data_IF_337769306915
#
_entry.id   IF_337769306915
#
_cell.length_a   1.000
_cell.length_b   1.000
_cell.length_c   1.000
_cell.angle_alpha   90.00
_cell.angle_beta   90.00
_cell.angle_gamma   90.00
#
_symmetry.space_group_name_H-M   'P 1'
#
loop_
_entity.id
_entity.type
_entity.pdbx_description
1 polymer ?
#
# COMPACT_ATOMS: atom_id res chain seq x y z
N UNK A 1 63.07 61.06 1.75
CA UNK A 1 63.52 60.04 0.94
C UNK A 1 62.19 58.56 1.03
N UNK A 2 61.90 58.20 -0.01
CA UNK A 2 61.31 57.05 0.11
C UNK A 2 59.85 56.87 0.49
N UNK A 3 58.78 57.28 -0.73
CA UNK A 3 58.22 55.63 -1.19
C UNK A 3 56.92 55.71 -1.64
N UNK A 4 57.64 55.01 -3.22
CA UNK A 4 56.95 55.08 -4.30
C UNK A 4 55.22 53.80 -3.99
N UNK A 5 54.72 53.69 -5.01
CA UNK A 5 53.60 52.35 -5.10
C UNK A 5 51.95 53.29 -4.73
N UNK A 6 51.43 54.05 -5.53
CA UNK A 6 49.83 53.81 -6.02
C UNK A 6 49.61 54.52 -7.15
N UNK A 7 49.67 53.87 -8.04
CA UNK A 7 49.13 54.02 -9.54
C UNK A 7 49.07 53.18 -10.43
N UNK A 8 48.19 52.66 -10.84
CA UNK A 8 47.27 51.96 -11.95
C UNK A 8 46.34 51.26 -11.57
N UNK A 9 44.88 51.79 -12.65
CA UNK A 9 43.57 51.14 -12.61
C UNK A 9 42.64 51.52 -11.82
N UNK A 10 42.60 52.73 -12.58
CA UNK A 10 41.41 53.71 -12.86
C UNK A 10 40.77 54.41 -14.09
N UNK A 11 40.62 53.06 -14.89
CA UNK A 11 40.52 53.82 -16.30
C UNK A 11 40.23 51.84 -17.04
N UNK A 12 38.63 51.75 -17.69
CA UNK A 12 37.98 50.81 -18.00
C UNK A 12 37.37 50.35 -16.73
N UNK A 13 36.08 50.64 -16.65
CA UNK A 13 35.02 50.44 -15.84
C UNK A 13 33.69 51.16 -17.33
N UNK A 14 33.92 50.75 -18.39
CA UNK A 14 32.74 51.00 -19.02
C UNK A 14 33.26 49.82 -20.20
N UNK A 15 32.39 49.14 -20.43
CA UNK A 15 32.47 47.85 -21.75
C UNK A 15 31.80 46.63 -21.65
N UNK A 16 31.27 46.34 -20.42
CA UNK A 16 30.77 44.99 -20.10
C UNK A 16 29.34 44.97 -20.00
N UNK A 17 28.40 45.72 -20.17
CA UNK A 17 26.96 45.94 -19.83
C UNK A 17 26.26 46.04 -21.34
N UNK A 18 26.76 45.61 -22.75
CA UNK A 18 26.36 45.67 -23.93
C UNK A 18 26.00 44.39 -24.41
N UNK A 19 26.08 42.97 -23.63
CA UNK A 19 25.72 41.58 -24.30
C UNK A 19 24.85 41.01 -23.43
N UNK A 20 24.11 41.88 -22.44
CA UNK A 20 22.92 41.75 -21.79
C UNK A 20 21.63 41.73 -22.72
N UNK A 21 21.26 42.73 -23.41
CA UNK A 21 20.15 43.02 -24.10
C UNK A 21 19.22 41.76 -25.20
N UNK A 22 19.96 40.47 -25.13
CA UNK A 22 19.49 39.66 -25.87
C UNK A 22 18.76 38.39 -25.14
N UNK A 23 18.67 38.29 -23.41
CA UNK A 23 18.59 37.20 -22.74
C UNK A 23 16.68 37.58 -22.42
N UNK A 24 16.13 36.36 -23.12
CA UNK A 24 14.70 37.19 -22.51
C UNK A 24 14.15 36.86 -21.34
N UNK A 25 13.64 37.09 -20.94
CA UNK A 25 12.75 36.89 -19.40
C UNK A 25 12.60 35.86 -18.87
N UNK A 26 12.39 35.19 -19.53
CA UNK A 26 12.34 33.77 -19.51
C UNK A 26 13.72 33.28 -19.19
N UNK A 27 14.54 33.27 -20.10
CA UNK A 27 16.09 32.79 -19.67
C UNK A 27 16.27 32.96 -18.13
N UNK A 28 16.14 34.54 -17.59
CA UNK A 28 16.73 35.17 -16.47
C UNK A 28 15.85 34.44 -15.29
N UNK A 29 14.74 33.90 -15.20
CA UNK A 29 13.78 32.93 -14.62
C UNK A 29 14.58 31.76 -14.89
N UNK A 30 14.58 30.94 -15.34
CA UNK A 30 15.69 29.71 -15.60
C UNK A 30 17.05 29.88 -14.86
N UNK A 31 17.53 31.12 -15.08
CA UNK A 31 18.79 31.55 -14.27
C UNK A 31 19.00 30.84 -12.72
N UNK A 32 18.28 31.54 -12.10
CA UNK A 32 18.02 31.15 -10.71
C UNK A 32 17.62 29.44 -10.41
N UNK A 33 17.20 28.51 -11.02
CA UNK A 33 16.54 27.68 -11.05
C UNK A 33 16.97 26.44 -11.64
N UNK A 34 18.72 26.27 -12.06
CA UNK A 34 19.33 25.73 -12.90
C UNK A 34 19.43 24.19 -12.04
N UNK A 35 18.18 23.45 -12.10
CA UNK A 35 18.62 22.36 -11.03
C UNK A 35 19.89 21.39 -12.06
N UNK A 36 19.96 21.34 -12.97
CA UNK A 36 21.45 20.66 -13.60
C UNK A 36 22.54 21.29 -13.32
N UNK A 37 22.73 22.24 -12.87
CA UNK A 37 23.96 22.38 -11.68
C UNK A 37 24.26 21.85 -10.84
N UNK A 38 23.30 21.41 -10.21
CA UNK A 38 23.23 20.23 -8.89
C UNK A 38 23.61 18.93 -9.78
N UNK A 39 23.98 18.59 -11.16
CA UNK A 39 24.17 16.61 -11.19
C UNK A 39 25.61 16.98 -11.57
N UNK A 40 25.94 16.18 -10.24
CA UNK A 40 27.78 15.48 -10.61
C UNK A 40 27.90 14.80 -11.98
N UNK A 41 28.94 15.07 -12.14
CA UNK A 41 29.90 13.66 -13.23
C UNK A 41 30.86 12.87 -12.70
N UNK A 42 30.70 11.79 -12.69
CA UNK A 42 31.51 10.90 -12.60
C UNK A 42 32.94 10.86 -13.29
N UNK A 43 33.83 9.68 -13.41
CA UNK A 43 35.48 9.84 -13.30
C UNK A 43 35.17 9.59 -14.70
N UNK A 44 33.97 9.49 -15.66
CA UNK A 44 33.86 8.66 -16.94
C UNK A 44 33.74 10.27 -17.75
N UNK A 45 32.97 10.89 -17.07
CA UNK A 45 31.67 12.42 -18.06
C UNK A 45 30.45 11.94 -17.82
N UNK A 46 29.60 10.69 -16.84
CA UNK A 46 27.96 10.36 -16.91
C UNK A 46 27.84 10.92 -15.53
N UNK A 47 26.48 11.13 -16.03
CA UNK A 47 26.46 11.85 -14.30
C UNK A 47 26.01 10.90 -13.67
N UNK A 48 26.18 10.83 -12.40
CA UNK A 48 26.26 10.67 -11.29
C UNK A 48 24.48 10.45 -10.77
N UNK A 49 23.71 9.61 -10.80
CA UNK A 49 22.34 9.62 -9.92
C UNK A 49 23.03 9.92 -8.75
N UNK A 50 21.70 11.44 -7.87
CA UNK A 50 21.72 11.99 -7.10
C UNK A 50 21.10 10.28 -5.86
N UNK A 51 22.48 10.06 -4.73
CA UNK A 51 22.07 9.30 -3.25
C UNK A 51 20.96 9.78 -2.87
N UNK A 52 19.48 9.52 -3.05
CA UNK A 52 17.87 9.55 -2.62
C UNK A 52 17.77 8.95 -1.66
N UNK A 53 18.55 7.85 -1.19
CA UNK A 53 18.77 6.96 -0.19
C UNK A 53 18.27 7.19 0.95
N UNK A 54 19.45 8.27 1.53
CA UNK A 54 18.52 8.96 2.68
C UNK A 54 17.61 9.75 2.71
N UNK A 55 17.10 10.29 1.72
CA UNK A 55 15.71 10.92 1.77
C UNK A 55 14.59 10.16 1.58
N UNK A 56 14.86 9.24 0.98
CA UNK A 56 14.00 7.82 0.53
C UNK A 56 13.58 6.94 1.72
N UNK A 57 14.40 7.01 2.80
CA UNK A 57 14.36 6.47 3.83
C UNK A 57 13.68 7.65 4.94
N UNK A 58 13.93 8.52 5.23
CA UNK A 58 13.55 9.95 6.07
C UNK A 58 12.05 10.07 5.64
N UNK A 59 12.29 9.83 4.33
CA UNK A 59 10.23 9.72 3.77
C UNK A 59 9.66 8.37 4.57
N UNK A 60 10.35 7.22 3.96
CA UNK A 60 9.80 5.75 5.00
C UNK A 60 9.63 6.03 6.09
N UNK A 61 10.40 6.13 7.39
CA UNK A 61 9.91 6.39 8.35
C UNK A 61 9.23 7.53 8.81
N UNK A 62 9.15 8.35 8.35
CA UNK A 62 8.03 9.76 9.21
C UNK A 62 6.72 8.83 8.51
N UNK A 63 6.62 8.36 7.07
CA UNK A 63 5.52 7.29 6.74
C UNK A 63 4.68 6.31 8.18
N UNK A 64 5.96 5.69 8.47
CA UNK A 64 5.79 4.62 9.33
C UNK A 64 5.42 5.16 10.59
N UNK A 65 5.91 6.23 10.97
CA UNK A 65 5.68 7.07 12.22
C UNK A 65 4.37 7.53 12.21
N UNK A 66 3.82 8.11 11.19
CA UNK A 66 2.76 8.46 11.03
C UNK A 66 1.78 7.64 11.40
N UNK A 67 1.94 6.25 10.69
CA UNK A 67 1.11 5.19 10.78
C UNK A 67 0.85 4.20 12.27
N UNK A 68 2.37 4.46 12.92
CA UNK A 68 2.52 4.22 14.32
C UNK A 68 1.81 5.11 15.35
N UNK A 69 1.60 6.48 15.05
CA UNK A 69 1.20 7.17 16.04
C UNK A 69 -0.43 7.05 15.67
N UNK A 70 -0.83 6.81 14.86
CA UNK A 70 -2.51 6.49 14.75
C UNK A 70 -2.72 5.69 14.81
N UNK A 71 -2.03 4.38 15.09
CA UNK A 71 -2.15 3.00 16.08
C UNK A 71 -1.93 3.20 16.95
N UNK A 72 -1.27 3.86 18.13
CA UNK A 72 -0.43 4.21 19.54
C UNK A 72 -1.40 4.74 20.84
N UNK A 73 -2.42 5.55 19.90
CA UNK A 73 -3.30 5.61 20.81
C UNK A 73 -4.43 5.37 21.10
N UNK A 74 -5.09 4.52 20.43
CA UNK A 74 -6.28 3.63 20.85
C UNK A 74 -6.15 2.44 20.75
N UNK A 75 -6.95 1.53 21.40
CA UNK A 75 -6.85 -0.41 21.48
C UNK A 75 -8.49 -0.13 19.81
N UNK A 76 -7.40 0.09 18.61
CA UNK A 76 -8.31 -0.30 17.12
C UNK A 76 -8.47 -1.37 17.13
N UNK A 77 -10.15 -1.68 16.82
CA UNK A 77 -10.23 -2.67 16.68
C UNK A 77 -10.14 -2.63 14.91
N UNK A 78 -9.43 -3.57 14.48
CA UNK A 78 -9.10 -4.19 12.84
C UNK A 78 -10.63 -4.95 12.04
N UNK A 79 -10.79 -4.69 10.86
CA UNK A 79 -11.35 -5.40 10.42
C UNK A 79 -10.96 -6.17 9.39
N UNK A 80 -10.69 -7.53 10.32
CA UNK A 80 -9.86 -8.86 9.49
C UNK A 80 -11.08 -9.24 8.31
N UNK A 81 -11.97 -9.54 8.26
CA UNK A 81 -12.82 -9.90 7.24
C UNK A 81 -13.39 -8.50 6.37
N UNK A 82 -12.86 -8.66 5.29
CA UNK A 82 -13.65 -7.30 4.46
C UNK A 82 -13.47 -7.86 3.07
N UNK A 83 -14.85 -6.99 2.62
CA UNK A 83 -15.44 -7.34 1.22
C UNK A 83 -14.96 -5.94 0.58
N UNK A 84 -14.29 -6.13 -0.29
CA UNK A 84 -13.85 -4.90 -1.45
C UNK A 84 -14.41 -5.25 -2.46
N UNK A 85 -15.07 -4.28 -3.07
CA UNK A 85 -15.13 -3.73 -4.18
C UNK A 85 -14.25 -2.94 -5.11
N UNK A 86 -13.75 -3.16 -5.73
CA UNK A 86 -12.51 -2.48 -6.82
C UNK A 86 -13.42 -2.01 -8.33
N UNK A 87 -14.11 -0.65 -8.08
CA UNK A 87 -14.24 -0.09 -9.11
C UNK A 87 -13.04 0.57 -10.13
N UNK A 88 -13.26 0.34 -11.40
CA UNK A 88 -12.19 0.71 -12.31
C UNK A 88 -12.72 1.26 -13.65
N UNK A 89 -12.35 2.58 -13.57
CA UNK A 89 -12.83 3.47 -14.61
C UNK A 89 -12.13 3.08 -16.49
N UNK A 90 -12.92 2.89 -16.88
CA UNK A 90 -12.64 2.54 -18.53
C UNK A 90 -13.35 3.41 -19.25
N UNK A 91 -13.61 4.22 -19.08
CA UNK A 91 -14.03 5.38 -20.00
C UNK A 91 -13.55 6.18 -20.66
N UNK A 92 -13.63 7.04 -21.99
CA UNK A 92 -12.75 7.55 -22.24
C UNK A 92 -11.55 8.14 -22.13
N UNK A 93 -11.44 8.72 -20.95
CA UNK A 93 -10.72 9.28 -20.20
C UNK A 93 -9.36 8.24 -19.83
N UNK A 94 -9.59 6.93 -20.08
CA UNK A 94 -8.62 5.92 -19.52
C UNK A 94 -7.75 5.41 -20.73
N UNK A 95 -8.07 5.78 -21.94
CA UNK A 95 -7.50 5.88 -22.87
C UNK A 95 -6.20 6.75 -23.58
N UNK A 96 -6.63 8.13 -22.43
CA UNK A 96 -5.24 8.86 -22.61
C UNK A 96 -3.73 8.35 -22.20
N UNK A 97 -2.84 9.15 -22.83
CA UNK A 97 -1.34 8.31 -22.75
C UNK A 97 -0.62 9.15 -21.64
N UNK A 98 -0.98 9.80 -21.13
CA UNK A 98 -0.42 10.36 -19.79
C UNK A 98 0.34 9.15 -18.99
N UNK A 99 0.31 8.96 -18.77
CA UNK A 99 0.86 7.30 -18.22
C UNK A 99 1.32 6.09 -19.52
N UNK A 100 2.67 5.70 -19.56
CA UNK A 100 2.83 4.76 -20.81
C UNK A 100 2.25 3.50 -20.32
N UNK A 101 1.58 2.54 -21.43
CA UNK A 101 1.08 3.04 -22.71
C UNK A 101 0.22 4.17 -22.35
N UNK A 102 -0.76 3.68 -21.68
CA UNK A 102 -1.97 4.32 -21.34
C UNK A 102 -2.74 4.26 -20.03
N UNK A 103 -3.73 4.85 -19.53
CA UNK A 103 -4.13 5.28 -17.82
C UNK A 103 -4.68 3.84 -17.57
N UNK A 104 -5.34 3.33 -18.60
CA UNK A 104 -6.28 2.53 -18.58
C UNK A 104 -4.99 0.56 -18.01
N UNK A 105 -4.06 0.82 -19.19
CA UNK A 105 -3.14 -0.20 -19.04
C UNK A 105 -2.04 -0.22 -18.14
N UNK A 106 -1.88 1.33 -16.99
CA UNK A 106 -1.45 0.99 -15.60
C UNK A 106 -2.26 0.91 -14.90
N UNK A 107 -3.26 1.24 -14.56
CA UNK A 107 -4.33 0.94 -13.72
C UNK A 107 -4.60 -0.39 -13.26
N UNK A 108 -4.54 -1.36 -14.67
CA UNK A 108 -4.99 -2.49 -14.94
C UNK A 108 -3.76 -3.34 -14.57
N UNK A 109 -2.47 -3.07 -15.23
CA UNK A 109 -0.82 -3.51 -14.00
C UNK A 109 -0.78 -3.29 -12.50
N UNK A 110 -1.55 -2.12 -12.06
CA UNK A 110 -1.21 -2.09 -10.79
C UNK A 110 -2.28 -2.73 -9.49
N UNK A 111 -3.86 -2.72 -10.48
CA UNK A 111 -4.62 -3.64 -9.73
C UNK A 111 -4.13 -5.09 -9.97
N UNK A 112 -3.88 -5.16 -10.73
CA UNK A 112 -3.00 -6.93 -10.44
C UNK A 112 -1.86 -7.07 -9.69
N UNK A 113 -1.39 -6.08 -9.33
CA UNK A 113 -0.40 -6.04 -8.10
C UNK A 113 -1.26 -6.35 -6.71
N UNK A 114 -1.87 -5.13 -6.71
CA UNK A 114 -2.37 -4.95 -5.70
C UNK A 114 -3.41 -5.98 -5.27
N UNK A 115 -4.12 -6.96 -5.98
CA UNK A 115 -5.08 -7.78 -6.01
C UNK A 115 -4.30 -9.10 -5.47
N UNK A 116 -2.44 -9.42 -5.56
CA UNK A 116 -2.02 -10.26 -5.46
C UNK A 116 -1.45 -10.15 -3.83
N UNK A 117 -1.11 -8.78 -3.93
CA UNK A 117 -0.35 -8.38 -2.52
C UNK A 117 -1.84 -8.10 -1.29
N UNK A 118 -2.61 -7.67 -1.79
CA UNK A 118 -3.91 -8.02 -1.21
C UNK A 118 -4.55 -9.20 -0.45
N UNK A 119 -4.21 -10.12 -0.68
CA UNK A 119 -4.89 -11.56 -1.13
C UNK A 119 -3.30 -12.23 0.03
N UNK A 120 -2.19 -11.99 -0.49
CA UNK A 120 -1.44 -12.28 0.77
C UNK A 120 -1.46 -11.90 2.28
N UNK A 121 -1.27 -10.26 2.34
CA UNK A 121 -1.72 -9.88 3.49
C UNK A 121 -3.41 -9.85 4.11
N UNK A 122 -4.35 -10.17 3.46
CA UNK A 122 -5.74 -10.44 3.82
C UNK A 122 -6.01 -11.81 3.49
N UNK A 123 -5.46 -12.86 3.63
CA UNK A 123 -6.11 -14.06 3.17
C UNK A 123 -7.66 -14.29 3.15
N UNK A 124 -8.07 -13.66 4.31
CA UNK A 124 -9.78 -13.72 4.97
C UNK A 124 -10.57 -13.25 4.23
N UNK A 125 -10.20 -11.71 3.34
CA UNK A 125 -10.79 -11.12 2.99
C UNK A 125 -11.03 -11.70 1.44
N UNK A 126 -12.18 -11.19 0.59
CA UNK A 126 -12.95 -10.96 -0.51
C UNK A 126 -12.93 -9.91 -1.92
N UNK A 127 -12.49 -10.06 -2.81
CA UNK A 127 -12.79 -9.28 -3.69
C UNK A 127 -13.43 -9.13 -4.77
N UNK A 128 -14.18 -8.01 -5.69
CA UNK A 128 -15.09 -8.13 -6.52
C UNK A 128 -14.72 -6.80 -7.58
N UNK A 129 -14.94 -7.07 -8.80
CA UNK A 129 -14.22 -6.34 -9.82
C UNK A 129 -15.48 -5.74 -10.32
N UNK A 130 -15.32 -4.41 -10.91
CA UNK A 130 -16.63 -3.58 -11.63
C UNK A 130 -16.02 -2.24 -12.69
N UNK A 131 -16.08 -2.76 -13.60
CA UNK A 131 -15.82 -1.68 -14.29
C UNK A 131 -16.95 -0.48 -14.88
N UNK A 132 -16.49 0.57 -15.30
CA UNK A 132 -17.25 1.69 -15.66
C UNK A 132 -17.13 1.58 -17.02
N UNK A 133 -17.86 1.65 -17.77
CA UNK A 133 -17.50 1.78 -19.45
C UNK A 133 -18.95 2.30 -19.78
N UNK A 134 -19.23 3.34 -20.99
CA UNK A 134 -20.03 3.40 -21.96
C UNK A 134 -21.42 4.12 -20.80
N UNK A 135 -21.10 4.67 -19.79
CA UNK A 135 -22.18 5.11 -18.74
C UNK A 135 -22.51 4.29 -17.87
N UNK A 136 -22.55 3.04 -18.07
CA UNK A 136 -23.22 1.94 -17.10
C UNK A 136 -21.96 1.45 -16.54
N UNK A 137 -22.20 0.33 -15.06
CA UNK A 137 -21.28 -0.42 -14.51
C UNK A 137 -21.20 -1.26 -14.90
N UNK A 138 -20.41 -2.62 -15.23
CA UNK A 138 -20.83 -3.79 -15.52
C UNK A 138 -19.45 -4.60 -14.68
N UNK A 139 -20.11 -5.43 -13.54
CA UNK A 139 -19.44 -6.95 -13.04
C UNK A 139 -18.93 -7.60 -14.29
N UNK A 140 -17.36 -7.53 -13.96
CA UNK A 140 -16.46 -7.87 -14.41
C UNK A 140 -16.32 -9.65 -13.59
N UNK A 141 -15.92 -9.59 -12.09
CA UNK A 141 -16.10 -10.47 -11.27
C UNK A 141 -17.01 -10.33 -9.74
N UNK A 142 -17.79 -11.14 -9.60
CA UNK A 142 -18.31 -11.50 -8.29
C UNK A 142 -17.41 -11.15 -6.87
N UNK A 143 -17.56 -11.24 -6.02
CA UNK A 143 -16.74 -11.51 -4.92
C UNK A 143 -16.76 -13.04 -4.75
N UNK A 144 -15.02 -13.04 -4.71
CA UNK A 144 -14.16 -13.82 -4.55
C UNK A 144 -12.72 -13.79 -3.60
N UNK A 145 -12.13 -15.60 -3.57
CA UNK A 145 -10.98 -15.25 -2.92
C UNK A 145 -10.05 -15.70 -3.53
N UNK A 146 -10.24 -15.70 -5.38
CA UNK A 146 -9.14 -16.63 -6.28
C UNK A 146 -8.38 -15.33 -6.73
N UNK A 147 -7.12 -14.67 -6.93
CA UNK A 147 -6.16 -14.07 -7.12
C UNK A 147 -6.35 -13.85 -9.25
N UNK A 148 -6.21 -15.17 -9.57
CA UNK A 148 -6.25 -15.80 -10.82
C UNK A 148 -7.30 -15.45 -11.06
N UNK A 149 -8.48 -15.57 -11.04
CA UNK A 149 -9.78 -15.20 -11.53
C UNK A 149 -10.24 -14.41 -11.50
N UNK A 150 -9.90 -13.07 -10.71
CA UNK A 150 -10.06 -11.50 -10.88
C UNK A 150 -8.78 -10.98 -11.76
N UNK A 151 -7.62 -11.49 -12.03
CA UNK A 151 -6.90 -10.65 -12.87
C UNK A 151 -6.77 -11.32 -14.02
N UNK A 152 -7.49 -12.04 -14.38
CA UNK A 152 -7.69 -13.10 -15.64
C UNK A 152 -8.88 -12.42 -16.18
N UNK A 153 -9.90 -11.99 -15.88
CA UNK A 153 -10.70 -11.59 -15.96
C UNK A 153 -11.12 -9.70 -16.14
N UNK A 154 -9.84 -9.05 -15.32
CA UNK A 154 -9.43 -7.54 -16.10
C UNK A 154 -8.78 -7.76 -17.14
N UNK A 155 -7.57 -8.25 -16.96
CA UNK A 155 -6.52 -8.62 -18.28
C UNK A 155 -7.27 -8.75 -19.57
N UNK A 156 -8.45 -9.91 -19.50
CA UNK A 156 -9.75 -9.99 -20.90
C UNK A 156 -10.08 -8.94 -21.01
N UNK A 157 -10.25 -7.75 -20.33
CA UNK A 157 -11.26 -6.81 -20.74
C UNK A 157 -10.67 -5.56 -20.65
N UNK A 158 -9.72 -5.18 -21.05
CA UNK A 158 -9.25 -3.73 -21.48
C UNK A 158 -9.66 -3.21 -22.62
N UNK A 159 -10.54 -2.83 -22.48
CA UNK A 159 -11.21 -1.57 -23.67
C UNK A 159 -11.95 -0.36 -23.28
N UNK A 160 -11.41 0.89 -23.45
CA UNK A 160 -11.77 2.12 -22.79
C UNK A 160 -13.16 2.87 -23.70
N UNK A 161 -14.19 2.59 -23.59
CA UNK A 161 -15.17 3.38 -24.53
C UNK A 161 -15.98 4.15 -23.39
N UNK A 162 -16.86 5.44 -23.94
CA UNK A 162 -17.62 6.17 -24.09
C UNK A 162 -17.58 7.01 -22.17
N UNK A 163 -18.27 7.35 -21.91
CA UNK A 163 -18.55 8.37 -20.20
C UNK A 163 -18.49 7.52 -19.28
N UNK A 164 -18.18 7.76 -18.33
CA UNK A 164 -18.13 7.03 -16.80
C UNK A 164 -19.48 7.40 -15.96
N UNK A 165 -20.14 6.64 -15.33
CA UNK A 165 -21.33 6.92 -14.36
C UNK A 165 -20.99 6.23 -13.03
N UNK A 166 -20.57 7.13 -11.83
CA UNK A 166 -20.16 6.55 -10.87
C UNK A 166 -21.56 6.03 -9.60
N UNK A 167 -22.86 6.57 -10.23
CA UNK A 167 -24.26 6.61 -9.84
C UNK A 167 -24.30 4.86 -9.86
N UNK A 168 -24.26 4.38 -11.38
CA UNK A 168 -24.36 2.98 -11.75
C UNK A 168 -23.88 2.05 -11.21
N UNK A 169 -22.32 1.90 -10.52
CA UNK A 169 -21.20 1.62 -10.24
C UNK A 169 -21.35 1.61 -8.37
N UNK A 170 -21.91 2.34 -7.72
CA UNK A 170 -22.00 2.13 -6.38
C UNK A 170 -23.43 1.86 -6.28
N UNK A 171 -25.08 1.98 -6.62
CA UNK A 171 -25.80 1.01 -6.85
C UNK A 171 -25.59 -0.52 -7.07
N UNK A 172 -24.38 -0.43 -8.21
CA UNK A 172 -24.30 -2.01 -8.52
C UNK A 172 -23.58 -2.60 -7.60
N UNK A 173 -22.86 -1.55 -6.78
CA UNK A 173 -21.77 -2.68 -5.72
C UNK A 173 -23.11 -2.48 -4.00
N UNK A 174 -23.68 -1.84 -3.77
CA UNK A 174 -24.21 -1.01 -3.03
C UNK A 174 -25.60 -3.08 -2.75
N UNK A 175 -25.72 -3.47 -4.14
CA UNK A 175 -26.55 -4.24 -3.95
C UNK A 175 -25.76 -5.53 -3.58
N UNK A 176 -24.85 -6.19 -4.49
CA UNK A 176 -24.23 -6.84 -4.08
C UNK A 176 -23.45 -6.73 -2.46
N UNK A 177 -22.73 -5.68 -1.94
CA UNK A 177 -22.74 -5.50 -0.41
C UNK A 177 -23.48 -5.67 0.34
N UNK A 178 -24.95 -5.45 -0.07
CA UNK A 178 -26.13 -5.73 1.24
C UNK A 178 -26.12 -7.02 1.44
N UNK A 179 -25.83 -8.24 0.60
CA UNK A 179 -26.42 -9.64 0.52
C UNK A 179 -25.11 -10.17 1.52
N UNK A 180 -23.83 -9.31 1.54
CA UNK A 180 -22.85 -9.57 2.58
C UNK A 180 -23.34 -9.86 4.10
N UNK A 181 -22.53 -10.59 4.69
CA UNK A 181 -22.79 -10.59 6.02
C UNK A 181 -22.57 -9.08 6.98
N UNK A 182 -23.12 -8.70 8.24
CA UNK A 182 -23.03 -7.45 8.74
C UNK A 182 -21.74 -7.50 9.65
N UNK A 183 -20.98 -8.56 9.59
CA UNK A 183 -19.71 -8.71 10.35
C UNK A 183 -18.41 -8.29 9.88
N UNK A 184 -18.84 -8.14 8.60
CA UNK A 184 -18.08 -8.16 7.03
C UNK A 184 -17.97 -6.13 6.86
N UNK A 185 -16.28 -6.07 6.52
CA UNK A 185 -16.37 -4.55 7.00
C UNK A 185 -16.51 -4.69 5.02
N UNK A 186 -17.21 -3.72 4.56
CA UNK A 186 -17.77 -3.41 3.29
C UNK A 186 -17.18 -2.29 2.83
N UNK A 187 -16.11 -2.60 2.14
CA UNK A 187 -15.04 -1.56 0.87
C UNK A 187 -15.71 -1.58 -0.66
N UNK A 188 -15.56 -0.08 -1.02
CA UNK A 188 -14.89 0.03 -2.43
C UNK A 188 -13.90 0.91 -2.25
N UNK A 189 -13.48 0.45 -3.04
CA UNK A 189 -12.07 1.66 -3.91
C UNK A 189 -12.55 1.25 -5.30
N UNK A 190 -12.28 2.69 -5.68
CA UNK A 190 -12.63 3.76 -7.08
C UNK A 190 -11.53 3.90 -7.55
N UNK A 191 -11.12 3.82 -8.98
CA UNK A 191 -10.08 4.02 -9.84
C UNK A 191 -10.70 4.66 -10.98
N UNK A 192 -10.54 6.78 -10.59
CA UNK A 192 -11.02 6.99 -11.45
C UNK A 192 -10.31 7.88 -12.19
N UNK A 193 -10.32 8.33 -13.28
CA UNK A 193 -9.96 8.45 -14.88
C UNK A 193 -10.40 9.65 -15.18
N UNK A 194 -11.77 9.81 -15.26
CA UNK A 194 -12.90 10.74 -16.34
C UNK A 194 -12.48 12.19 -15.17
N UNK A 195 -12.85 13.60 -15.97
CA UNK A 195 -13.07 14.68 -14.50
C UNK A 195 -14.68 14.63 -14.52
N UNK A 196 -15.61 14.08 -15.30
CA UNK A 196 -17.15 14.21 -15.23
C UNK A 196 -17.75 12.72 -15.11
N UNK A 197 -18.64 12.63 -14.48
CA UNK A 197 -19.38 11.43 -13.98
C UNK A 197 -20.83 11.67 -14.47
N UNK A 198 -21.47 11.11 -15.77
CA UNK A 198 -22.89 10.81 -16.87
C UNK A 198 -23.27 10.13 -15.67
N UNK A 199 -24.13 10.65 -15.12
CA UNK A 199 -24.85 9.93 -13.78
C UNK A 199 -26.79 9.91 -14.26
N UNK A 200 -27.58 9.09 -14.06
CA UNK A 200 -29.06 9.23 -14.89
C UNK A 200 -29.94 9.72 -13.30
N UNK A 201 -29.53 10.04 -12.45
CA UNK A 201 -30.29 10.89 -10.80
C UNK A 201 -29.21 11.31 -10.33
N UNK A 202 -29.59 11.47 -9.59
CA UNK A 202 -28.97 12.53 -8.50
C UNK A 202 -27.84 11.41 -7.60
N UNK A 203 -27.40 11.71 -7.60
CA UNK A 203 -25.82 10.87 -7.18
C UNK A 203 -25.33 11.10 -5.56
N UNK A 204 -26.13 12.73 -4.46
CA UNK A 204 -26.50 12.84 -3.73
C UNK A 204 -26.80 12.00 -2.66
N UNK A 205 -28.11 11.32 -3.22
CA UNK A 205 -28.99 10.66 -2.75
C UNK A 205 -28.28 9.47 -2.57
N UNK A 206 -27.30 8.57 -3.59
CA UNK A 206 -26.70 7.72 -3.75
C UNK A 206 -25.70 7.34 -2.73
N UNK A 207 -25.36 8.83 -2.68
CA UNK A 207 -24.14 8.56 -1.21
C UNK A 207 -24.74 8.38 -0.19
N UNK A 208 -25.94 9.10 0.50
CA UNK A 208 -26.67 8.69 1.44
C UNK A 208 -27.38 7.67 1.24
N UNK A 209 -27.18 6.54 0.61
CA UNK A 209 -27.96 5.51 0.47
C UNK A 209 -26.76 4.29 0.75
N UNK A 210 -25.23 5.23 0.93
CA UNK A 210 -24.15 4.22 0.71
C UNK A 210 -23.57 4.53 2.11
N UNK A 211 -24.09 5.78 2.96
CA UNK A 211 -23.44 5.81 4.32
C UNK A 211 -24.56 4.88 4.99
N UNK A 212 -25.85 5.26 5.12
CA UNK A 212 -26.81 4.56 5.52
C UNK A 212 -26.24 2.60 5.58
N UNK A 213 -26.05 2.40 4.56
CA UNK A 213 -25.44 0.62 4.18
C UNK A 213 -24.45 0.68 5.09
N UNK A 214 -23.48 1.49 5.54
CA UNK A 214 -21.97 1.39 6.20
C UNK A 214 -20.99 0.88 5.29
N UNK A 215 -21.11 1.67 3.84
CA UNK A 215 -19.74 1.60 2.83
C UNK A 215 -18.90 2.04 3.36
N UNK A 216 -17.81 1.98 3.07
CA UNK A 216 -16.24 2.84 3.24
C UNK A 216 -16.21 3.30 2.07
N UNK A 217 -16.12 3.95 1.14
CA UNK A 217 -15.94 4.52 -0.32
C UNK A 217 -14.56 5.37 -0.32
N UNK A 218 -13.48 4.49 -0.88
CA UNK A 218 -12.06 5.26 -1.20
C UNK A 218 -12.18 5.46 -1.97
N UNK A 219 -11.60 6.83 -3.01
CA UNK A 219 -11.63 6.89 -4.24
C UNK A 219 -9.96 7.59 -4.41
N UNK A 220 -8.98 7.00 -5.19
CA UNK A 220 -7.79 7.25 -6.73
C UNK A 220 -8.46 8.55 -7.76
N UNK A 221 -8.12 9.14 -7.96
CA UNK A 221 -8.05 10.11 -8.46
C UNK A 221 -6.64 9.94 -9.33
N UNK A 222 -6.83 9.83 -10.69
CA UNK A 222 -5.70 10.06 -11.84
C UNK A 222 -5.42 11.63 -12.45
N UNK A 223 -5.62 12.61 -12.02
CA UNK A 223 -5.75 14.13 -12.67
C UNK A 223 -5.76 14.57 -12.06
N UNK A 224 -7.15 14.93 -11.94
CA UNK A 224 -7.41 16.17 -10.95
C UNK A 224 -8.45 15.88 -9.78
N UNK A 225 -8.83 16.29 -8.66
CA UNK A 225 -9.74 16.52 -7.60
C UNK A 225 -11.15 17.01 -8.28
N UNK A 226 -12.12 15.91 -7.85
CA UNK A 226 -13.17 15.97 -8.07
C UNK A 226 -14.19 16.18 -6.86
N UNK A 227 -14.81 17.51 -6.84
CA UNK A 227 -15.77 17.44 -5.45
C UNK A 227 -16.58 16.49 -5.15
N UNK A 228 -17.39 16.09 -6.17
CA UNK A 228 -18.60 15.03 -5.79
C UNK A 228 -17.50 13.61 -5.30
N UNK A 229 -16.80 13.23 -5.60
CA UNK A 229 -15.93 12.11 -5.18
C UNK A 229 -15.18 12.53 -3.64
N UNK A 230 -14.92 13.61 -3.53
CA UNK A 230 -14.20 14.02 -2.28
C UNK A 230 -15.52 14.00 -1.47
N UNK A 231 -16.76 14.13 -1.85
CA UNK A 231 -17.80 14.41 -0.86
C UNK A 231 -18.50 12.97 -0.15
N UNK A 232 -18.33 11.98 -1.57
CA UNK A 232 -18.48 10.96 -1.14
C UNK A 232 -17.57 9.96 0.00
N UNK A 233 -16.05 10.24 -0.59
CA UNK A 233 -15.10 10.10 0.48
C UNK A 233 -15.60 10.25 2.06
N UNK A 234 -16.04 11.38 2.22
CA UNK A 234 -15.38 12.33 3.94
C UNK A 234 -17.17 11.77 4.35
N UNK A 235 -18.25 11.76 3.28
CA UNK A 235 -19.50 11.39 4.41
C UNK A 235 -19.27 9.73 4.35
N UNK A 236 -18.91 8.80 3.68
CA UNK A 236 -18.76 6.95 4.07
C UNK A 236 -17.48 7.07 4.77
N UNK A 237 -16.64 7.93 5.03
CA UNK A 237 -15.14 8.00 6.11
C UNK A 237 -13.82 6.88 5.06
N UNK A 238 -14.18 7.43 4.29
CA UNK A 238 -13.00 6.50 3.21
C UNK A 238 -12.01 7.60 2.78
N UNK A 239 -11.09 7.31 2.00
CA UNK A 239 -9.98 8.06 1.56
C UNK A 239 -9.93 9.13 0.00
N UNK A 240 -9.77 10.18 -0.02
CA UNK A 240 -10.05 10.58 -1.32
C UNK A 240 -8.16 11.07 -1.88
N UNK A 241 -7.23 10.35 -2.78
CA UNK A 241 -6.33 10.88 -2.95
C UNK A 241 -5.65 10.77 -4.26
N UNK A 242 -5.08 11.80 -5.32
CA UNK A 242 -4.84 12.19 -6.49
C UNK A 242 -3.66 11.58 -6.71
N UNK A 243 -3.66 10.45 -7.90
CA UNK A 243 -2.02 10.32 -8.38
C UNK A 243 -1.34 10.96 -8.74
N UNK A 244 -0.29 11.30 -9.00
CA UNK A 244 0.83 12.17 -9.68
C UNK A 244 1.55 11.39 -10.34
N UNK A 245 2.27 10.43 -10.45
CA UNK A 245 2.98 9.81 -11.30
C UNK A 245 2.38 8.04 -10.97
N UNK A 246 3.56 7.03 -11.92
CA UNK A 246 2.98 5.52 -12.25
C UNK A 246 3.72 5.17 -10.30
N UNK A 247 4.65 5.75 -9.43
CA UNK A 247 5.09 5.22 -8.66
C UNK A 247 3.89 5.28 -7.46
N UNK A 248 3.56 6.73 -7.64
CA UNK A 248 2.87 6.62 -6.59
C UNK A 248 1.13 6.71 -6.62
N UNK A 249 0.69 6.49 -7.86
CA UNK A 249 -0.41 5.25 -8.27
C UNK A 249 -0.14 4.20 -7.28
N UNK A 250 0.86 3.29 -7.65
CA UNK A 250 0.97 2.10 -6.76
C UNK A 250 1.03 2.21 -5.69
N UNK A 251 1.78 3.44 -5.05
CA UNK A 251 1.84 3.78 -3.40
C UNK A 251 0.68 3.61 -2.80
N UNK A 252 -0.06 4.62 -3.03
CA UNK A 252 -1.83 4.61 -3.10
C UNK A 252 -2.17 3.56 -3.06
N UNK A 253 -2.48 3.26 -3.77
CA UNK A 253 -3.01 1.06 -4.17
C UNK A 253 -2.79 0.38 -3.22
N UNK A 254 -1.55 0.24 -2.81
CA UNK A 254 -1.00 -0.77 -1.80
C UNK A 254 -1.25 0.07 -0.07
N UNK A 255 -1.62 1.24 -0.27
CA UNK A 255 -2.10 1.90 0.96
C UNK A 255 -3.32 1.51 1.52
N UNK A 256 -4.39 1.14 0.33
CA UNK A 256 -5.30 0.22 1.15
C UNK A 256 -5.34 -1.31 1.10
N UNK A 257 -4.16 -1.72 1.12
CA UNK A 257 -4.22 -3.65 1.04
C UNK A 257 -4.05 -3.46 2.89
N UNK A 258 -3.61 -2.74 3.60
CA UNK A 258 -3.72 -3.27 5.36
C UNK A 258 -5.15 -2.72 5.42
N UNK A 259 -5.61 -3.46 6.41
CA UNK A 259 -7.24 -3.72 6.91
C UNK A 259 -7.24 -2.11 8.00
N UNK A 260 -8.08 -1.33 7.48
CA UNK A 260 -8.18 -0.09 7.91
C UNK A 260 -8.33 -0.02 9.69
N UNK A 261 -8.64 1.19 9.92
CA UNK A 261 -9.76 1.25 11.30
C UNK A 261 -10.57 0.82 11.39
N UNK A 262 -11.39 0.07 12.26
CA UNK A 262 -12.60 0.11 12.22
C UNK A 262 -13.55 1.53 12.36
N UNK A 263 -14.33 2.15 11.95
CA UNK A 263 -14.98 3.22 13.33
C UNK A 263 -16.01 2.41 14.11
N UNK A 264 -15.70 2.99 14.98
CA UNK A 264 -16.19 2.12 16.28
C UNK A 264 -17.76 2.17 16.47
N UNK A 265 -18.31 2.99 15.71
CA UNK A 265 -19.82 2.43 15.62
C UNK A 265 -20.23 1.14 14.54
N UNK A 266 -19.26 0.99 13.79
CA UNK A 266 -19.64 -0.20 13.23
C UNK A 266 -18.60 -1.48 13.62
N UNK A 267 -18.05 -1.16 14.17
CA UNK A 267 -17.22 -2.32 15.29
C UNK A 267 -17.58 -2.91 16.23
N UNK A 268 -18.98 -4.05 15.57
CA UNK A 268 -19.57 -4.75 16.22
C UNK A 268 -18.45 -5.98 16.18
N UNK A 269 -18.21 -6.79 16.98
CA UNK A 269 -17.64 -7.83 17.79
C UNK A 269 -18.29 -9.65 17.71
N UNK A 270 -18.18 -9.91 16.43
CA UNK A 270 -19.51 -11.44 16.25
C UNK A 270 -18.35 -12.52 15.66
N UNK A 271 -18.90 -13.56 16.72
CA UNK A 271 -17.97 -14.52 16.64
C UNK A 271 -18.38 -15.40 15.50
N UNK A 272 -17.39 -16.06 14.34
CA UNK A 272 -17.82 -16.53 13.82
C UNK A 272 -17.67 -17.50 13.64
N UNK A 273 -17.82 -19.15 13.13
CA UNK A 273 -17.62 -20.53 12.85
C UNK A 273 -16.89 -20.99 11.70
N UNK A 274 -15.39 -20.83 12.08
CA UNK A 274 -14.43 -21.36 10.95
C UNK A 274 -13.85 -23.17 11.20
N UNK A 275 -14.14 -23.51 9.65
CA UNK A 275 -13.80 -24.91 9.43
C UNK A 275 -12.16 -24.89 9.32
N UNK A 276 -11.05 -25.52 10.23
CA UNK A 276 -9.92 -26.12 9.80
C UNK A 276 -9.66 -27.21 8.91
N UNK A 277 -9.64 -26.98 7.10
CA UNK A 277 -9.94 -28.80 6.61
C UNK A 277 -8.66 -29.26 6.59
N UNK A 278 -8.75 -31.01 6.65
CA UNK A 278 -7.18 -31.62 6.16
C UNK A 278 -7.24 -31.74 4.89
N UNK A 279 -5.78 -31.80 4.29
CA UNK A 279 -5.28 -31.93 3.30
C UNK A 279 -5.22 -32.98 2.83
N UNK A 280 -6.25 -33.70 1.50
CA UNK A 280 -6.58 -34.93 1.58
C UNK A 280 -5.20 -35.51 0.70
N UNK A 281 -4.99 -36.83 0.85
CA UNK A 281 -3.91 -37.50 0.49
C UNK A 281 -3.59 -37.31 -1.25
N UNK A 282 -2.30 -37.04 -1.63
CA UNK A 282 -1.94 -36.71 -3.15
C UNK A 282 -2.23 -38.34 -4.10
N UNK A 283 -2.96 -38.06 -4.85
CA UNK A 283 -3.54 -39.19 -5.85
C UNK A 283 -4.73 -39.55 -5.61
N UNK A 284 -5.58 -39.04 -4.42
CA UNK A 284 -6.81 -39.23 -4.20
C UNK A 284 -8.07 -38.67 -5.67
N UNK A 285 -8.79 -39.23 -6.10
CA UNK A 285 -9.68 -39.11 -7.53
C UNK A 285 -11.05 -38.76 -6.44
N UNK A 286 -11.76 -37.19 -7.03
CA UNK A 286 -13.14 -37.06 -6.06
C UNK A 286 -13.23 -35.90 -6.56
N UNK A 287 -15.04 -35.58 -6.84
CA UNK A 287 -15.04 -35.03 -7.40
C UNK A 287 -15.17 -33.36 -6.53
N UNK A 288 -14.95 -32.56 -6.76
CA UNK A 288 -14.49 -31.24 -6.35
C UNK A 288 -15.96 -30.55 -6.07
N UNK A 289 -16.03 -30.37 -5.19
CA UNK A 289 -17.37 -29.10 -4.88
C UNK A 289 -17.76 -28.27 -5.20
N UNK A 290 -16.68 -27.63 -5.89
CA UNK A 290 -16.00 -25.92 -6.37
C UNK A 290 -16.37 -25.94 -7.97
N UNK A 291 -16.13 -27.28 -8.47
CA UNK A 291 -16.07 -26.61 -10.25
C UNK A 291 -16.87 -28.17 -10.63
N UNK A 292 -17.56 -28.75 -9.24
CA UNK A 292 -18.12 -29.89 -10.02
C UNK A 292 -17.67 -31.44 -11.20
N UNK A 293 -16.19 -30.76 -11.04
CA UNK A 293 -15.24 -32.20 -11.93
C UNK A 293 -14.79 -32.61 -10.83
N UNK A 294 -14.27 -34.14 -12.05
CA UNK A 294 -13.03 -34.88 -10.78
C UNK A 294 -12.16 -34.42 -11.11
N UNK A 295 -11.34 -33.92 -9.68
CA UNK A 295 -9.64 -33.28 -10.16
C UNK A 295 -9.05 -34.96 -9.55
N UNK A 296 -7.56 -34.66 -10.05
CA UNK A 296 -7.19 -35.63 -9.75
C UNK A 296 -5.79 -34.65 -9.09
N UNK A 297 -5.52 -35.14 -7.28
CA UNK A 297 -4.60 -34.25 -6.88
C UNK A 297 -5.01 -34.06 -5.22
N UNK A 298 -4.15 -32.98 -4.76
CA UNK A 298 -4.44 -32.45 -3.50
C UNK A 298 -5.76 -31.85 -3.13
N UNK A 299 -6.45 -31.59 -2.26
CA UNK A 299 -7.53 -31.25 -2.48
C UNK A 299 -7.79 -30.93 -0.43
N UNK A 300 -8.89 -29.96 -0.07
CA UNK A 300 -9.52 -30.01 1.06
C UNK A 300 -10.22 -30.55 1.54
N UNK A 301 -10.58 -31.37 2.84
CA UNK A 301 -11.67 -32.09 3.43
C UNK A 301 -12.21 -30.92 4.33
N UNK A 302 -13.80 -30.35 3.92
CA UNK A 302 -14.63 -29.89 5.01
C UNK A 302 -14.34 -30.43 5.97
N UNK A 303 -14.79 -29.85 7.33
CA UNK A 303 -14.59 -30.70 8.82
C UNK A 303 -16.11 -31.33 8.85
N UNK A 304 -16.90 -30.31 8.81
CA UNK A 304 -18.29 -30.92 8.80
C UNK A 304 -18.81 -31.68 7.83
N UNK A 305 -19.17 -31.07 6.53
CA UNK A 305 -19.88 -32.17 5.68
C UNK A 305 -19.04 -33.08 4.42
N UNK A 306 -17.62 -32.90 5.01
CA UNK A 306 -16.60 -33.48 4.31
C UNK A 306 -16.90 -33.68 2.72
N UNK A 307 -17.17 -32.19 2.21
CA UNK A 307 -17.45 -31.92 1.09
C UNK A 307 -15.86 -31.20 0.66
N UNK A 308 -15.02 -31.73 -0.64
CA UNK A 308 -14.14 -31.81 -1.22
C UNK A 308 -13.92 -30.10 -1.93
N UNK A 309 -12.92 -29.50 -1.71
CA UNK A 309 -12.52 -28.14 -1.78
C UNK A 309 -11.48 -28.51 -2.43
N UNK A 310 -11.10 -27.52 -3.67
CA UNK A 310 -10.08 -27.30 -4.65
C UNK A 310 -9.31 -26.53 -3.76
N UNK A 311 -9.47 -25.37 -3.02
CA UNK A 311 -8.09 -24.49 -3.22
C UNK A 311 -9.11 -23.25 -1.59
N UNK A 312 -7.82 -22.80 -0.83
CA UNK A 312 -8.17 -22.39 0.27
C UNK A 312 -8.30 -20.86 0.34
N UNK A 313 -8.90 -19.85 1.43
CA UNK A 313 -9.48 -19.86 2.03
C UNK A 313 -11.05 -20.03 0.86
N UNK A 314 -12.04 -20.56 1.27
CA UNK A 314 -13.31 -20.26 0.42
C UNK A 314 -14.32 -21.30 1.33
N UNK A 315 -15.65 -20.71 1.86
CA UNK A 315 -16.81 -20.92 1.48
C UNK A 315 -16.95 -22.39 1.37
N UNK A 316 -17.51 -23.31 1.81
CA UNK A 316 -17.97 -24.40 1.79
C UNK A 316 -19.52 -24.07 0.78
N UNK A 317 -19.69 -24.69 -0.46
CA UNK A 317 -20.82 -24.97 -0.82
C UNK A 317 -22.00 -25.77 -0.45
N UNK A 318 -21.64 -26.73 -0.13
CA UNK A 318 -23.06 -27.59 0.64
C UNK A 318 -23.53 -26.83 2.55
N UNK A 319 -22.39 -26.60 3.16
CA UNK A 319 -22.95 -26.39 4.27
C UNK A 319 -22.62 -24.64 4.78
N UNK A 320 -21.89 -24.03 4.04
CA UNK A 320 -21.87 -22.34 3.98
C UNK A 320 -20.81 -22.35 5.61
N UNK A 321 -19.58 -23.70 5.66
CA UNK A 321 -18.47 -23.12 6.44
C UNK A 321 -17.96 -22.53 5.96
N UNK A 322 -16.87 -20.99 6.18
CA UNK A 322 -16.17 -20.75 5.64
C UNK A 322 -14.43 -21.70 6.11
N UNK A 323 -13.87 -22.24 5.00
CA UNK A 323 -13.04 -22.75 4.92
C UNK A 323 -11.36 -21.89 5.40
N UNK A 324 -10.51 -22.27 6.06
CA UNK A 324 -9.73 -21.49 6.38
C UNK A 324 -8.33 -22.37 6.76
N UNK A 325 -7.45 -21.69 6.49
CA UNK A 325 -5.77 -22.67 7.17
C UNK A 325 -5.18 -21.95 8.19
N UNK A 326 -4.25 -22.59 8.74
CA UNK A 326 -3.85 -21.84 10.24
C UNK A 326 -3.08 -20.45 9.88
N UNK A 327 -2.21 -21.02 8.52
CA UNK A 327 -0.95 -19.88 7.69
C UNK A 327 -1.89 -18.84 7.55
N UNK A 328 -3.18 -18.89 7.35
CA UNK A 328 -3.56 -17.66 6.75
C UNK A 328 -3.80 -16.69 7.72
N UNK A 329 -4.52 -17.29 8.71
CA UNK A 329 -5.11 -16.15 9.96
C UNK A 329 -3.72 -16.03 10.22
N UNK A 330 -2.72 -16.85 10.58
CA UNK A 330 -1.38 -16.57 11.06
C UNK A 330 -0.81 -15.06 10.17
N UNK A 331 -0.85 -14.75 8.94
CA UNK A 331 -0.49 -14.06 7.93
C UNK A 331 -1.61 -12.82 8.63
N UNK A 332 -2.64 -13.16 8.68
CA UNK A 332 -3.56 -11.62 9.17
C UNK A 332 -2.98 -10.97 10.77
N UNK A 333 -2.38 -11.72 11.48
CA UNK A 333 -1.73 -11.61 13.21
C UNK A 333 -1.28 -10.36 12.98
N UNK A 334 -0.03 -9.94 11.74
CA UNK A 334 0.95 -9.19 11.85
C UNK A 334 0.06 -7.28 11.69
N UNK A 335 -1.14 -7.46 11.23
CA UNK A 335 -1.89 -6.00 11.60
C UNK A 335 -2.64 -5.92 13.11
N UNK A 336 -2.64 -7.06 13.37
CA UNK A 336 -3.16 -6.93 14.91
C UNK A 336 -2.12 -6.70 16.18
N UNK A 337 -0.86 -6.86 16.14
CA UNK A 337 0.29 -7.07 16.88
C UNK A 337 1.70 -5.95 15.81
N UNK A 338 1.39 -4.92 15.17
CA UNK A 338 2.35 -4.17 14.42
C UNK A 338 3.86 -3.98 15.81
N UNK A 339 4.87 -3.83 14.98
CA UNK A 339 5.88 -3.96 15.35
C UNK A 339 5.89 -2.51 15.79
N UNK A 340 6.64 -1.69 16.75
CA UNK A 340 6.94 0.02 17.32
C UNK A 340 8.08 -0.06 16.38
N UNK A 341 7.53 1.08 15.51
CA UNK A 341 8.92 1.92 14.78
C UNK A 341 10.23 1.83 15.98
N UNK A 342 11.47 1.85 15.32
CA UNK A 342 12.42 1.57 15.37
C UNK A 342 13.21 3.08 16.04
N UNK A 343 14.10 3.40 16.87
CA UNK A 343 14.55 4.60 17.20
C UNK A 343 15.70 4.55 16.36
N UNK A 344 16.05 6.38 16.29
CA UNK A 344 16.95 6.90 15.16
C UNK A 344 18.02 7.13 16.66
N UNK A 345 19.41 6.84 15.93
CA UNK A 345 20.68 6.50 17.22
C UNK A 345 21.15 7.75 16.12
N UNK A 346 21.26 8.88 17.00
CA UNK A 346 22.13 9.99 16.92
C UNK A 346 24.08 9.63 16.84
N UNK A 347 24.57 10.21 15.25
CA UNK A 347 25.73 9.89 14.95
C UNK A 347 26.86 10.66 15.64
N UNK A 348 26.38 11.00 17.05
CA UNK A 348 27.24 11.78 18.20
C UNK A 348 26.95 11.00 19.23
N UNK A 349 26.22 9.67 19.44
CA UNK A 349 26.77 9.66 20.95
C UNK A 349 26.78 8.70 21.21
N UNK A 350 27.90 7.80 20.17
CA UNK A 350 28.71 6.82 20.17
C UNK A 350 30.48 6.26 20.66
N UNK A 351 30.32 7.61 21.28
CA UNK A 351 32.42 8.03 20.89
C UNK A 351 32.69 7.91 22.57
N UNK A 352 32.20 7.62 23.76
CA UNK A 352 32.36 7.60 24.62
C UNK A 352 32.05 6.86 26.15
N UNK A 353 31.02 6.30 25.59
CA UNK A 353 30.44 4.98 26.54
C UNK A 353 31.72 3.59 26.58
N UNK A 354 32.53 3.07 26.83
CA UNK A 354 32.96 2.08 26.92
C UNK A 354 32.88 0.67 26.84
N UNK A 355 30.84 0.66 27.29
CA UNK A 355 30.50 -0.29 27.27
C UNK A 355 29.83 -0.93 26.34
N UNK A 356 30.08 -0.41 25.21
CA UNK A 356 29.10 -0.94 23.87
C UNK A 356 30.21 -1.06 22.73
N UNK A 357 31.37 -2.20 22.99
CA UNK A 357 32.00 -2.16 22.11
C UNK A 357 31.47 -3.39 21.32
N UNK A 358 30.26 -3.96 21.26
CA UNK A 358 29.35 -4.91 20.91
C UNK A 358 28.43 -4.53 19.57
N UNK A 359 28.49 -3.09 19.42
CA UNK A 359 27.39 -2.53 18.00
C UNK A 359 28.06 -2.21 16.85
N UNK A 360 28.93 -3.00 16.28
CA UNK A 360 29.52 -2.17 14.97
C UNK A 360 28.74 -2.71 14.06
N UNK A 361 27.92 -4.01 14.22
CA UNK A 361 27.47 -4.64 12.95
C UNK A 361 25.66 -4.52 13.13
N UNK A 362 24.85 -4.50 12.07
CA UNK A 362 23.80 -4.69 12.04
C UNK A 362 23.22 -6.36 12.68
N UNK A 363 22.54 -6.27 13.63
CA UNK A 363 22.01 -7.46 13.99
C UNK A 363 21.42 -8.58 13.18
N UNK A 364 20.84 -8.21 12.12
CA UNK A 364 20.13 -8.80 10.76
C UNK A 364 21.09 -9.32 10.04
N UNK A 365 21.81 -8.60 9.33
CA UNK A 365 22.51 -8.49 7.91
C UNK A 365 24.22 -9.14 8.18
N UNK A 366 24.56 -8.30 9.67
CA UNK A 366 25.80 -8.74 9.98
C UNK A 366 26.89 -7.53 9.65
N UNK A 367 26.32 -6.67 8.22
CA UNK A 367 26.87 -5.70 8.29
C UNK A 367 27.61 -4.08 9.02
N UNK A 368 28.93 -3.86 8.75
CA UNK A 368 29.29 -3.26 9.58
C UNK A 368 28.62 -1.74 9.36
N UNK A 369 27.75 -0.84 10.62
CA UNK A 369 27.26 0.28 10.39
C UNK A 369 28.23 1.32 10.80
N UNK A 370 29.70 1.02 10.12
CA UNK A 370 30.56 2.13 10.42
C UNK A 370 30.92 2.62 8.63
N UNK A 371 30.81 3.74 8.39
CA UNK A 371 30.29 4.38 7.18
C UNK A 371 32.27 4.51 6.80
N UNK A 372 32.64 5.12 5.57
CA UNK A 372 33.70 5.53 4.93
C UNK A 372 34.26 6.57 6.17
N UNK A 373 35.53 6.03 6.72
CA UNK A 373 36.00 7.10 7.46
C UNK A 373 36.00 6.64 8.98
N UNK A 374 35.85 6.15 9.16
CA UNK A 374 35.29 5.52 10.94
C UNK A 374 33.90 6.62 11.70
N UNK A 375 32.87 7.12 10.56
CA UNK A 375 32.25 7.84 11.12
C UNK A 375 31.30 6.80 11.29
N UNK A 376 30.21 6.66 12.42
CA UNK A 376 29.04 6.08 12.75
C UNK A 376 28.13 6.33 11.57
N UNK A 377 28.08 5.33 9.99
CA UNK A 377 26.73 5.24 9.45
C UNK A 377 25.34 5.41 10.06
N UNK A 378 23.72 5.93 9.61
CA UNK A 378 22.50 5.61 10.27
C UNK A 378 22.15 4.46 10.61
N UNK A 379 22.24 4.37 11.59
CA UNK A 379 21.48 2.89 12.36
C UNK A 379 20.28 3.43 13.32
N UNK A 380 19.31 2.55 13.41
CA UNK A 380 18.30 2.29 13.92
C UNK A 380 18.29 1.21 15.26
N UNK A 381 17.81 1.43 16.27
CA UNK A 381 17.74 0.70 17.82
C UNK A 381 16.54 0.39 17.89
N UNK A 382 15.85 -1.03 18.47
CA UNK A 382 14.78 -1.49 18.52
C UNK A 382 14.50 -1.44 20.31
N UNK A 383 13.61 -0.69 20.80
CA UNK A 383 12.70 -0.15 22.27
C UNK A 383 13.09 -1.74 22.91
N UNK A 384 12.70 -2.81 22.28
CA UNK A 384 12.61 -3.87 23.44
C UNK A 384 13.69 -4.78 23.49
N UNK A 385 14.44 -5.09 22.72
CA UNK A 385 15.89 -5.63 22.41
C UNK A 385 17.52 -5.07 22.65
N UNK A 386 17.30 -3.73 22.74
CA UNK A 386 18.03 -2.58 22.01
C UNK A 386 19.30 -2.97 21.20
N UNK A 387 19.19 -3.93 20.49
CA UNK A 387 20.08 -4.14 19.27
C UNK A 387 19.56 -3.07 17.67
N UNK A 388 21.21 -3.05 17.30
CA UNK A 388 20.92 -2.26 16.49
C UNK A 388 20.73 -2.79 14.51
N UNK A 389 20.31 -2.49 14.15
CA UNK A 389 19.82 -2.41 13.00
C UNK A 389 20.35 -1.24 11.78
N UNK A 390 20.54 -1.73 10.51
CA UNK A 390 21.17 -1.01 8.99
C UNK A 390 19.46 -0.97 8.66
N UNK A 391 19.40 0.67 7.69
CA UNK A 391 18.75 1.09 7.23
C UNK A 391 17.51 0.17 6.59
N UNK A 392 17.66 -0.35 5.80
CA UNK A 392 17.99 -1.94 4.53
C UNK A 392 16.43 -3.21 5.41
N UNK A 393 17.31 -3.30 6.82
CA UNK A 393 16.51 -4.21 7.73
C UNK A 393 15.72 -3.53 8.13
N UNK A 394 15.57 -2.42 8.55
CA UNK A 394 14.13 -1.87 9.58
C UNK A 394 13.49 -1.47 8.22
N UNK A 395 13.67 -1.51 7.35
CA UNK A 395 12.26 -1.21 5.74
C UNK A 395 12.28 -2.64 5.74
N UNK A 396 13.13 -4.11 5.89
CA UNK A 396 12.64 -5.33 5.27
C UNK A 396 11.97 -6.14 6.83
N UNK A 397 12.41 -5.75 8.20
CA UNK A 397 11.48 -5.96 9.75
C UNK A 397 9.92 -5.37 9.22
N UNK A 398 10.03 -4.09 8.82
CA UNK A 398 8.58 -3.54 9.12
C UNK A 398 7.87 -3.70 7.82
N UNK A 399 7.97 -4.16 6.99
CA UNK A 399 7.36 -4.61 5.28
C UNK A 399 6.97 -5.74 5.25
N UNK A 400 8.49 -6.78 5.58
CA UNK A 400 7.86 -7.97 4.64
C UNK A 400 7.77 -9.12 6.56
N UNK A 401 8.83 -8.93 6.95
CA UNK A 401 9.29 -9.97 8.61
C UNK A 401 8.38 -9.78 9.55
N UNK A 402 7.76 -8.69 9.59
CA UNK A 402 6.30 -8.10 10.79
C UNK A 402 7.03 -8.68 12.20
N UNK A 403 8.42 -9.10 12.26
CA UNK A 403 8.77 -9.96 13.58
C UNK A 403 10.86 -8.88 13.87
N UNK A 404 11.01 -8.91 15.10
CA UNK A 404 12.07 -8.18 15.44
C UNK A 404 12.79 -9.44 15.44
N UNK A 405 14.02 -10.18 15.18
CA UNK A 405 15.03 -11.07 15.21
C UNK A 405 15.56 -10.93 16.56
N UNK A 406 15.58 -9.58 17.21
CA UNK A 406 16.62 -9.81 18.18
C UNK A 406 15.60 -9.64 19.37
N UNK A 407 14.20 -9.93 19.51
CA UNK A 407 13.46 -10.13 20.75
C UNK A 407 13.43 -11.33 20.40
N UNK A 408 12.86 -12.11 18.53
CA UNK A 408 12.41 -13.27 19.32
C UNK A 408 13.59 -14.32 19.50
N UNK A 409 15.05 -13.78 19.80
CA UNK A 409 16.02 -14.13 19.80
C UNK A 409 16.43 -13.80 21.14
N UNK A 410 15.92 -13.21 22.18
CA UNK A 410 15.57 -12.80 23.50
C UNK A 410 14.54 -14.10 24.33
N UNK A 411 15.26 -15.70 24.54
CA UNK A 411 14.53 -16.09 24.84
C UNK A 411 14.11 -16.07 26.14
N UNK A 412 12.78 -15.28 26.59
CA UNK A 412 12.41 -14.96 27.83
C UNK A 412 12.40 -16.07 28.35
N UNK A 413 12.85 -16.86 29.97
CA UNK A 413 12.74 -17.88 30.47
C UNK A 413 11.47 -17.57 31.24
N UNK A 414 10.58 -18.28 30.50
CA UNK A 414 9.10 -18.47 31.36
C UNK A 414 9.45 -18.35 32.93
N UNK A 415 8.80 -17.10 32.81
CA UNK A 415 8.62 -17.02 34.46
C UNK A 415 7.33 -17.79 35.36
N UNK A 416 7.62 -19.14 35.44
CA UNK A 416 7.00 -20.72 36.21
C UNK A 416 6.77 -19.56 37.49
N UNK A 417 5.39 -18.59 37.22
CA UNK A 417 4.88 -18.47 38.59
C UNK A 417 4.42 -19.41 39.07
N UNK A 418 4.96 -20.43 40.21
CA UNK A 418 4.76 -21.33 40.92
C UNK A 418 4.07 -20.17 42.22
N UNK A 419 2.51 -20.63 41.88
CA UNK A 419 1.20 -20.45 43.01
C UNK A 419 1.12 -21.73 43.39
N UNK A 420 2.46 -21.57 44.34
CA UNK A 420 1.78 -22.50 45.43
C UNK A 420 1.14 -21.75 46.37
N UNK A 421 0.27 -22.92 46.88
CA UNK A 421 -1.00 -22.71 48.36
C UNK A 421 -2.08 -22.22 47.68
#
# INVERSE_FOLDING_TARGET
MSNQRKRSNAEREEDDDEDAEGIGEWERAYVDDRSWEELQEDESGLLRPIDNSAIYHAQYRRRLRMLSAAAAGTRIQKGLIRYLYIVIDFSRAAAEMDFRPSRMAIMAKHVEAFIREFFDQNPLSQIGLVSIKNGVAHTLTDLGGSPETHIKALMGKLEALGDSSLQNALELVHEHLNQVPSYGHREVLILYSALCTCDPGDIMETIQKCKKSKLRCSVIGLSAEMFICKHLCQETGGLYSVAVDEVHLKDLLLEHAPPPPAIAEFAIANLIKMGFPQRAAEGSMAICSCHKEVKIGAGYMCPRCKARVCDLPTECTICGLTLVSSPHLARSYHHLFPIAPFDEVPALSSLNDNRRKLGRSCFGCQQSLIGAGNKPGPCVTCRKCKHYFCLDCDIYIHESLHNCPGCESIHRPKSVSLMEE
#
